data_IF_960533721599
#
_entry.id   IF_960533721599
#
_cell.length_a   1.000
_cell.length_b   1.000
_cell.length_c   1.000
_cell.angle_alpha   90.00
_cell.angle_beta   90.00
_cell.angle_gamma   90.00
#
_symmetry.space_group_name_H-M   'P 1'
#
loop_
_entity.id
_entity.type
_entity.pdbx_description
1 polymer ?
#
# COMPACT_ATOMS: atom_id res chain seq x y z
N UNK A 1 20.48 -14.16 -2.65
CA UNK A 1 22.12 -14.85 -3.19
C UNK A 1 23.04 -14.11 -2.22
N UNK A 2 23.83 -14.72 -1.44
CA UNK A 2 24.58 -13.81 -0.63
C UNK A 2 26.16 -13.63 -1.30
N UNK A 3 26.12 -14.52 -2.53
CA UNK A 3 27.67 -14.10 -3.77
C UNK A 3 27.36 -12.79 -4.32
N UNK A 4 26.22 -12.89 -4.52
CA UNK A 4 25.73 -11.00 -5.31
C UNK A 4 25.09 -9.85 -4.67
N UNK A 5 25.41 -9.87 -3.03
CA UNK A 5 24.45 -9.19 -1.84
C UNK A 5 24.97 -7.93 -2.42
N UNK A 6 26.41 -7.83 -2.14
CA UNK A 6 27.08 -6.36 -2.77
C UNK A 6 26.12 -5.06 -3.90
N UNK A 7 25.93 -6.48 -4.63
CA UNK A 7 25.67 -5.35 -6.54
C UNK A 7 24.44 -5.34 -6.00
N UNK A 8 23.73 -6.01 -5.03
CA UNK A 8 21.84 -5.67 -5.06
C UNK A 8 21.75 -4.48 -4.40
N UNK A 9 22.68 -4.54 -2.82
CA UNK A 9 22.89 -3.52 -2.07
C UNK A 9 22.98 -2.49 -2.59
N UNK A 10 24.03 -2.05 -3.48
CA UNK A 10 23.98 -0.66 -4.38
C UNK A 10 23.27 -0.18 -5.21
N UNK A 11 22.40 -1.81 -6.52
CA UNK A 11 21.39 -1.11 -6.78
C UNK A 11 20.47 -0.87 -6.16
N UNK A 12 20.14 -1.36 -5.07
CA UNK A 12 18.68 -0.70 -4.05
C UNK A 12 18.54 0.67 -3.75
N UNK A 13 20.25 0.93 -3.11
CA UNK A 13 20.56 2.47 -2.96
C UNK A 13 20.53 3.51 -3.80
N UNK A 14 21.02 2.87 -5.60
CA UNK A 14 20.70 3.77 -6.80
C UNK A 14 19.72 4.17 -6.90
N UNK A 15 18.47 2.97 -6.52
CA UNK A 15 17.09 3.44 -7.22
C UNK A 15 16.59 3.93 -5.72
N UNK A 16 16.69 3.94 -4.79
CA UNK A 16 16.31 4.80 -3.73
C UNK A 16 16.52 6.50 -4.08
N UNK A 17 18.07 6.82 -3.86
CA UNK A 17 18.37 7.96 -4.29
C UNK A 17 17.59 8.50 -5.53
N UNK A 18 17.42 7.81 -6.96
CA UNK A 18 16.60 8.12 -7.96
C UNK A 18 15.12 8.39 -7.37
N UNK A 19 14.46 8.01 -6.74
CA UNK A 19 13.03 7.70 -6.23
C UNK A 19 12.99 9.49 -5.35
N UNK A 20 13.94 9.48 -4.36
CA UNK A 20 13.63 10.64 -3.96
C UNK A 20 13.88 11.49 -4.08
N UNK A 21 15.44 11.48 -5.13
CA UNK A 21 15.94 12.94 -6.05
C UNK A 21 14.81 13.25 -7.10
N UNK A 22 14.06 12.62 -8.20
CA UNK A 22 13.10 12.78 -9.00
C UNK A 22 11.60 12.39 -8.85
N UNK A 23 11.32 11.37 -8.07
CA UNK A 23 9.96 11.29 -8.18
C UNK A 23 9.02 11.74 -7.06
N UNK A 24 9.61 12.12 -5.66
CA UNK A 24 9.20 12.72 -4.14
C UNK A 24 9.09 13.95 -4.37
N UNK A 25 8.28 14.37 -4.74
CA UNK A 25 7.03 16.26 -4.36
C UNK A 25 7.47 16.63 -2.78
N UNK A 26 8.10 16.48 -1.99
CA UNK A 26 8.07 16.77 -0.59
C UNK A 26 6.55 17.34 -0.25
N UNK A 27 7.13 18.82 -0.73
CA UNK A 27 6.25 20.61 -0.86
C UNK A 27 4.56 19.99 -1.64
N UNK A 28 4.44 18.87 -1.96
CA UNK A 28 3.14 18.41 -2.66
C UNK A 28 2.47 17.26 -2.10
N UNK A 29 3.89 16.59 -1.41
CA UNK A 29 3.31 15.35 -0.32
C UNK A 29 2.91 14.19 -1.62
N UNK A 30 3.36 14.00 -2.09
CA UNK A 30 3.01 12.88 -3.28
C UNK A 30 4.48 12.19 -4.25
N UNK A 31 4.36 11.04 -4.36
CA UNK A 31 5.34 10.69 -5.08
C UNK A 31 4.44 10.20 -6.52
N UNK A 32 5.24 10.71 -7.70
CA UNK A 32 4.44 10.86 -9.09
C UNK A 32 4.92 9.59 -9.47
N UNK A 33 4.25 9.06 -10.44
CA UNK A 33 4.15 7.71 -11.14
C UNK A 33 5.12 8.32 -13.07
N UNK A 34 5.14 9.57 -12.74
CA UNK A 34 5.94 10.13 -14.22
C UNK A 34 6.30 11.52 -14.37
N UNK A 35 8.24 11.47 -14.12
CA UNK A 35 8.28 12.90 -14.54
C UNK A 35 9.04 13.12 -15.78
N UNK A 36 9.54 14.18 -15.76
CA UNK A 36 10.88 14.52 -16.75
C UNK A 36 12.15 14.22 -16.66
N UNK A 37 13.39 13.78 -17.07
CA UNK A 37 14.56 13.37 -17.34
C UNK A 37 14.88 13.98 -16.25
N UNK A 38 14.63 15.24 -15.72
CA UNK A 38 15.01 16.53 -14.57
C UNK A 38 14.33 16.07 -13.24
N UNK A 39 13.29 15.26 -13.58
CA UNK A 39 12.82 15.17 -12.07
C UNK A 39 11.26 15.84 -12.24
N UNK A 40 10.42 17.30 -12.48
CA UNK A 40 10.07 17.51 -13.10
C UNK A 40 8.58 17.60 -13.30
N UNK A 41 8.12 17.80 -13.17
CA UNK A 41 6.41 17.82 -13.09
C UNK A 41 6.20 18.21 -14.61
N UNK A 42 6.28 16.91 -15.66
CA UNK A 42 5.55 17.48 -16.99
C UNK A 42 4.33 18.51 -17.07
N UNK A 43 3.76 19.24 -17.57
CA UNK A 43 2.72 19.66 -18.25
C UNK A 43 1.64 18.56 -18.62
N UNK A 44 0.42 18.49 -18.35
CA UNK A 44 -0.96 17.15 -18.88
C UNK A 44 -0.93 16.50 -17.66
N UNK A 45 -2.16 15.67 -17.37
CA UNK A 45 -2.43 15.08 -16.65
C UNK A 45 -1.83 13.59 -16.70
N UNK A 46 -1.13 13.20 -17.17
CA UNK A 46 0.04 12.05 -16.65
C UNK A 46 1.14 12.40 -15.84
N UNK A 47 1.75 13.43 -16.05
CA UNK A 47 2.78 14.35 -15.16
C UNK A 47 2.17 14.45 -13.40
N UNK A 48 0.79 14.90 -13.52
CA UNK A 48 -0.01 14.77 -12.35
C UNK A 48 -0.56 13.64 -11.89
N UNK A 49 -0.47 12.47 -12.58
CA UNK A 49 -1.25 11.23 -12.17
C UNK A 49 -0.09 10.63 -10.63
N UNK A 50 -1.27 10.40 -9.78
CA UNK A 50 -0.63 9.58 -8.39
C UNK A 50 -1.51 7.89 -8.65
N UNK A 51 -1.10 6.68 -8.29
CA UNK A 51 -1.23 5.73 -7.94
C UNK A 51 -1.28 5.67 -6.22
N UNK A 52 -2.28 5.94 -5.39
CA UNK A 52 -2.19 5.39 -3.98
C UNK A 52 -1.48 4.36 -3.86
N UNK A 53 -2.12 2.72 -3.99
CA UNK A 53 -1.54 1.56 -4.16
C UNK A 53 0.21 1.46 -4.59
N UNK A 54 0.67 2.33 -5.18
CA UNK A 54 1.94 2.00 -5.78
C UNK A 54 3.20 2.97 -4.75
N UNK A 55 1.89 4.09 -4.20
CA UNK A 55 2.95 4.68 -3.03
C UNK A 55 3.13 4.01 -1.70
N UNK A 56 1.74 3.21 -1.76
CA UNK A 56 1.56 2.36 -0.27
C UNK A 56 3.13 1.19 -0.48
N UNK A 57 2.95 0.59 -1.78
CA UNK A 57 3.85 -0.18 -1.82
C UNK A 57 5.39 0.00 -1.87
N UNK A 58 5.54 1.10 -2.48
CA UNK A 58 7.14 1.29 -2.17
C UNK A 58 7.03 2.22 -1.09
N UNK A 59 6.10 2.38 0.08
CA UNK A 59 6.61 2.90 0.97
C UNK A 59 6.79 1.65 2.03
N UNK A 60 6.51 0.52 1.78
CA UNK A 60 6.89 -0.70 3.24
C UNK A 60 8.08 -1.83 2.20
N UNK A 61 8.24 -1.50 0.90
CA UNK A 61 9.81 -1.58 0.16
C UNK A 61 10.62 -1.14 0.69
N UNK A 62 10.73 0.55 1.28
CA UNK A 62 11.26 1.86 2.00
C UNK A 62 11.67 0.91 3.37
N UNK A 63 10.92 0.49 3.66
CA UNK A 63 10.48 0.61 5.55
C UNK A 63 11.54 -0.84 5.36
N UNK A 64 11.10 -2.18 4.49
CA UNK A 64 12.00 -3.01 4.70
C UNK A 64 13.46 -2.91 4.43
N UNK A 65 13.75 -2.21 3.54
CA UNK A 65 15.40 -1.92 3.53
C UNK A 65 15.86 -1.32 4.39
N UNK A 66 14.96 0.24 4.92
CA UNK A 66 15.41 0.27 6.63
C UNK A 66 15.23 -0.59 7.64
N UNK A 67 14.47 -1.51 7.72
CA UNK A 67 14.97 -2.45 8.91
C UNK A 67 16.13 -3.22 8.40
N UNK A 68 16.52 -3.37 7.01
CA UNK A 68 17.92 -4.29 6.82
C UNK A 68 19.09 -3.93 7.74
N UNK A 69 19.28 -2.16 7.07
CA UNK A 69 20.20 -1.85 7.60
C UNK A 69 20.07 -0.64 8.50
N UNK A 70 19.16 -0.61 9.50
CA UNK A 70 19.34 -0.20 11.18
C UNK A 70 19.14 1.16 10.21
N UNK A 71 18.63 1.88 9.47
CA UNK A 71 18.45 2.93 8.72
C UNK A 71 17.17 4.09 9.15
N UNK A 72 17.27 4.38 10.45
CA UNK A 72 16.16 5.29 11.10
C UNK A 72 15.59 6.45 9.90
N UNK A 73 16.46 6.85 9.04
CA UNK A 73 16.27 7.91 8.07
C UNK A 73 15.47 7.71 7.20
N UNK A 74 15.77 6.25 6.29
CA UNK A 74 14.62 6.28 5.35
C UNK A 74 13.14 4.92 6.02
N UNK A 75 13.14 4.70 7.28
CA UNK A 75 11.79 4.16 7.76
C UNK A 75 10.98 5.62 8.33
N UNK A 76 11.55 7.09 8.40
CA UNK A 76 10.94 8.10 8.88
C UNK A 76 10.17 8.32 7.23
N UNK A 77 11.19 8.55 6.30
CA UNK A 77 10.72 8.95 4.75
C UNK A 77 9.48 8.20 4.10
N UNK A 78 10.22 6.90 4.50
CA UNK A 78 8.78 5.59 4.26
C UNK A 78 7.46 6.09 4.84
N UNK A 79 7.91 6.36 5.81
CA UNK A 79 6.40 6.61 6.77
C UNK A 79 5.46 7.61 6.87
N UNK A 80 6.47 9.09 5.95
CA UNK A 80 5.48 10.16 5.30
C UNK A 80 5.27 9.71 4.34
N UNK A 81 5.76 8.92 3.44
CA UNK A 81 4.80 8.88 2.28
C UNK A 81 3.62 7.17 2.24
N UNK A 82 3.77 6.73 3.14
CA UNK A 82 2.55 6.07 3.33
C UNK A 82 1.69 7.02 4.13
N UNK A 83 2.08 7.76 5.17
CA UNK A 83 0.55 9.00 5.34
C UNK A 83 -0.06 9.82 4.57
N UNK A 84 1.13 10.33 3.40
CA UNK A 84 0.41 10.88 2.64
C UNK A 84 -0.65 9.94 1.44
N UNK A 85 -0.19 9.22 1.40
CA UNK A 85 -0.70 8.04 0.08
C UNK A 85 -2.75 7.97 0.75
N UNK A 86 -1.98 7.13 2.55
CA UNK A 86 -3.74 6.68 3.05
C UNK A 86 -4.22 8.30 3.32
N UNK A 87 -3.83 9.28 3.33
CA UNK A 87 -4.47 10.75 4.00
C UNK A 87 -5.48 11.08 2.73
N UNK A 88 -4.48 10.73 1.50
CA UNK A 88 -5.19 11.71 0.12
C UNK A 88 -5.79 10.40 -0.56
N UNK A 89 -5.66 8.86 -0.65
CA UNK A 89 -6.17 7.97 -1.25
C UNK A 89 -7.35 7.31 -0.93
N UNK A 90 -7.69 7.67 0.73
CA UNK A 90 -9.00 6.85 1.54
C UNK A 90 -10.04 8.12 1.08
N UNK A 91 -11.07 7.16 0.21
CA UNK A 91 -12.49 7.66 0.24
C UNK A 91 -13.07 7.23 1.17
N UNK A 92 -13.37 8.62 1.74
CA UNK A 92 -14.26 9.00 3.03
C UNK A 92 -15.63 8.64 2.78
N UNK A 93 -15.90 8.45 1.84
CA UNK A 93 -18.07 8.45 1.57
C UNK A 93 -18.39 6.90 1.70
N UNK A 94 -17.11 5.76 0.69
CA UNK A 94 -17.59 4.44 0.37
C UNK A 94 -16.82 3.60 1.28
N UNK A 95 -15.50 4.37 1.80
CA UNK A 95 -14.39 3.40 2.16
C UNK A 95 -13.29 2.69 1.18
N UNK A 96 -12.02 2.38 1.37
CA UNK A 96 -11.10 1.79 0.05
C UNK A 96 -10.63 2.74 -0.30
N UNK A 97 -9.54 2.59 -0.90
CA UNK A 97 -8.36 3.08 -1.91
C UNK A 97 -8.99 3.41 -3.31
N UNK A 98 -9.24 4.49 -3.46
CA UNK A 98 -8.82 5.41 -5.33
C UNK A 98 -7.83 4.61 -5.74
N UNK A 99 -8.33 4.44 -7.62
CA UNK A 99 -6.84 3.69 -7.92
C UNK A 99 -6.07 4.45 -8.14
N UNK A 100 -6.61 5.85 -8.70
CA UNK A 100 -5.99 7.48 -9.45
C UNK A 100 -6.29 8.09 -9.01
N UNK A 101 -5.41 9.06 -8.70
CA UNK A 101 -5.62 10.49 -8.03
C UNK A 101 -5.00 11.47 -9.36
N UNK A 102 -4.78 12.46 -9.09
CA UNK A 102 -4.51 13.73 -9.95
C UNK A 102 -3.68 14.96 -8.54
N UNK A 103 -2.26 14.75 -9.10
CA UNK A 103 -1.75 15.73 -7.65
C UNK A 103 -1.60 17.08 -7.26
N UNK A 104 -2.38 17.72 -8.36
CA UNK A 104 -3.13 19.60 -7.87
C UNK A 104 -4.84 19.47 -7.74
N UNK A 105 -5.22 18.19 -7.57
CA UNK A 105 -6.57 17.71 -6.92
C UNK A 105 -7.81 18.49 -8.21
N UNK A 106 -7.16 18.03 -9.03
CA UNK A 106 -8.31 17.79 -10.83
C UNK A 106 -8.91 16.91 -10.72
N UNK A 107 -9.45 16.59 -11.81
CA UNK A 107 -10.46 15.45 -12.36
C UNK A 107 -9.45 14.55 -13.07
N UNK A 108 -8.94 13.60 -12.07
CA UNK A 108 -8.38 12.52 -13.09
C UNK A 108 -8.37 12.01 -14.51
N UNK A 109 -7.39 11.65 -15.13
CA UNK A 109 -8.01 11.23 -16.95
C UNK A 109 -8.21 9.93 -16.81
N UNK A 110 -7.73 9.08 -15.92
CA UNK A 110 -8.02 7.49 -15.86
C UNK A 110 -9.63 7.31 -15.55
N UNK A 111 -10.26 6.58 -16.28
CA UNK A 111 -12.50 6.52 -16.69
C UNK A 111 -12.16 5.81 -14.99
N UNK A 112 -11.35 4.54 -14.76
CA UNK A 112 -11.78 3.98 -13.87
C UNK A 112 -10.76 4.29 -12.19
N UNK A 113 -10.54 5.48 -12.08
CA UNK A 113 -9.53 5.95 -11.13
C UNK A 113 -10.17 5.94 -9.88
N UNK A 114 -12.07 6.26 -9.79
CA UNK A 114 -12.08 5.87 -8.31
C UNK A 114 -12.73 4.42 -8.07
N UNK A 115 -12.41 3.35 -8.81
CA UNK A 115 -12.35 2.25 -9.18
C UNK A 115 -11.70 1.61 -7.84
N UNK A 116 -12.18 0.37 -7.03
CA UNK A 116 -11.49 -0.34 -5.74
C UNK A 116 -10.73 -1.59 -6.16
N UNK A 117 -9.72 -1.33 -6.05
CA UNK A 117 -8.43 -2.67 -6.54
C UNK A 117 -8.34 -3.70 -5.60
N UNK A 118 -7.82 -4.98 -6.03
CA UNK A 118 -7.98 -5.78 -4.31
C UNK A 118 -6.93 -5.50 -4.22
N UNK A 119 -5.58 -5.25 -4.81
CA UNK A 119 -3.93 -5.02 -4.51
C UNK A 119 -3.64 -3.78 -3.85
N UNK A 120 -4.03 -2.80 -4.21
CA UNK A 120 -3.89 -1.88 -3.53
C UNK A 120 -3.84 -1.75 -1.80
N UNK A 121 -5.40 -2.79 -1.87
CA UNK A 121 -5.63 -3.14 0.03
C UNK A 121 -4.83 -3.88 0.07
N UNK A 122 -4.05 -4.81 0.03
CA UNK A 122 -2.97 -5.98 -0.21
C UNK A 122 -1.73 -5.20 0.35
N UNK A 123 -1.46 -4.60 -0.19
CA UNK A 123 0.02 -3.46 0.19
C UNK A 123 -0.50 -2.89 1.02
N UNK A 124 -1.85 -2.26 1.45
CA UNK A 124 -1.83 -1.11 2.64
C UNK A 124 -1.76 -2.40 3.95
N UNK A 125 -2.78 -3.17 3.82
CA UNK A 125 -2.53 -4.05 5.09
C UNK A 125 -1.06 -4.35 5.71
N UNK A 126 -0.03 -4.80 4.70
CA UNK A 126 1.64 -4.89 5.05
C UNK A 126 1.88 -3.52 5.08
N UNK A 127 1.69 -2.30 4.45
CA UNK A 127 2.15 -1.22 5.36
C UNK A 127 1.74 -0.70 6.44
N UNK A 128 0.71 -0.76 6.63
CA UNK A 128 -0.17 -0.35 7.56
C UNK A 128 0.68 -1.03 9.46
N UNK A 129 0.55 -2.34 8.92
CA UNK A 129 1.11 -3.36 9.97
C UNK A 129 2.72 -3.24 10.43
N UNK A 130 3.27 -2.82 9.15
CA UNK A 130 4.59 -3.08 9.14
C UNK A 130 5.14 -1.70 9.98
N UNK A 131 4.22 -0.28 9.28
CA UNK A 131 4.31 0.81 10.10
C UNK A 131 4.15 0.62 11.90
N UNK A 132 3.09 0.05 12.09
CA UNK A 132 2.89 -0.15 13.44
C UNK A 132 3.85 -1.11 14.43
N UNK A 133 4.24 -2.04 13.70
CA UNK A 133 5.62 -2.91 14.20
C UNK A 133 6.73 -2.08 14.53
N UNK A 134 7.30 -0.93 13.65
CA UNK A 134 8.02 -0.37 13.56
C UNK A 134 8.04 0.93 14.60
N UNK A 135 7.09 1.20 14.37
CA UNK A 135 6.92 2.60 15.07
C UNK A 135 6.19 2.73 16.90
N UNK A 136 5.19 1.54 16.93
CA UNK A 136 4.51 1.55 17.99
C UNK A 136 3.31 2.60 18.08
N UNK A 137 3.68 3.52 16.73
CA UNK A 137 2.02 4.10 16.94
C UNK A 137 0.94 3.81 16.55
N UNK A 138 -0.07 3.83 17.42
CA UNK A 138 -1.63 3.73 17.31
C UNK A 138 -2.40 3.82 16.21
N UNK A 139 -1.68 5.11 15.75
CA UNK A 139 -2.82 5.30 14.63
C UNK A 139 -2.25 4.15 13.18
N UNK A 140 -1.11 3.50 13.16
CA UNK A 140 -0.92 2.44 12.05
C UNK A 140 -1.95 1.28 12.44
N UNK A 141 -2.25 0.77 13.74
CA UNK A 141 -3.09 0.15 13.83
C UNK A 141 -4.64 0.01 13.51
N UNK A 142 -4.65 1.54 13.99
CA UNK A 142 -6.40 1.89 13.32
C UNK A 142 -6.38 1.95 11.66
N UNK A 143 -5.31 2.66 11.24
CA UNK A 143 -5.06 2.36 9.70
C UNK A 143 -5.55 0.88 9.42
N UNK A 144 -4.59 -0.04 9.93
CA UNK A 144 -5.00 -1.44 9.29
C UNK A 144 -6.13 -2.43 9.71
N UNK A 145 -7.08 -1.79 11.29
CA UNK A 145 -8.43 -2.00 11.09
C UNK A 145 -9.13 -1.70 10.29
N UNK A 146 -9.23 -0.71 9.70
CA UNK A 146 -9.96 0.00 8.81
C UNK A 146 -9.94 -0.23 7.17
N UNK A 147 -8.30 -0.24 6.80
CA UNK A 147 -8.03 -1.34 5.62
C UNK A 147 -8.70 -2.69 5.71
N UNK A 148 -8.25 -3.63 7.06
CA UNK A 148 -9.14 -4.90 6.98
C UNK A 148 -10.28 -5.23 7.18
N UNK A 149 -11.29 -4.08 8.05
CA UNK A 149 -12.26 -4.26 8.04
C UNK A 149 -13.25 -4.22 6.48
N UNK A 150 -12.47 -3.36 5.63
CA UNK A 150 -13.20 -2.79 4.25
C UNK A 150 -12.64 -3.84 3.09
N UNK A 151 -11.46 -4.46 3.21
CA UNK A 151 -10.61 -5.52 2.47
C UNK A 151 -11.69 -6.77 2.37
N UNK A 152 -11.77 -7.39 3.40
CA UNK A 152 -12.28 -8.89 4.00
C UNK A 152 -13.99 -8.58 4.20
N UNK A 153 -14.07 -7.40 3.79
CA UNK A 153 -15.56 -6.82 3.30
C UNK A 153 -16.38 -7.45 2.02
N UNK A 154 -15.32 -6.75 1.44
CA UNK A 154 -15.94 -6.52 -0.25
C UNK A 154 -15.17 -7.34 -1.21
N UNK A 155 -13.87 -7.87 -0.96
CA UNK A 155 -13.05 -8.50 -1.85
C UNK A 155 -13.20 -10.18 -1.59
N UNK A 156 -13.47 -11.06 -0.90
CA UNK A 156 -13.39 -12.36 -0.48
C UNK A 156 -14.89 -12.86 -1.28
N UNK A 157 -14.43 -13.70 -2.36
CA UNK A 157 -15.47 -14.67 -2.72
C UNK A 157 -16.30 -15.58 -1.36
N UNK A 158 -16.98 -15.98 -0.82
CA UNK A 158 -17.56 -17.07 0.03
C UNK A 158 -17.68 -18.09 -0.82
N UNK A 159 -18.38 -18.27 -2.20
CA UNK A 159 -19.19 -19.26 -2.66
C UNK A 159 -17.81 -20.09 -3.41
N UNK A 160 -17.01 -19.42 -4.07
CA UNK A 160 -15.92 -19.66 -5.09
C UNK A 160 -14.74 -19.97 -4.62
N UNK A 161 -14.13 -19.37 -3.47
CA UNK A 161 -12.70 -18.83 -3.12
C UNK A 161 -12.27 -17.73 -3.83
N UNK A 162 -11.07 -17.34 -2.96
CA UNK A 162 -10.43 -16.41 -3.96
C UNK A 162 -10.94 -14.60 -4.29
N UNK A 163 -10.77 -13.86 -4.32
CA UNK A 163 -11.14 -12.61 -3.84
C UNK A 163 -11.37 -12.02 -5.60
N UNK A 164 -12.46 -11.45 -5.63
CA UNK A 164 -12.44 -10.16 -6.82
C UNK A 164 -11.78 -8.93 -6.75
N UNK A 165 -11.24 -8.74 -7.96
CA UNK A 165 -10.35 -8.00 -8.77
C UNK A 165 -10.78 -6.74 -8.47
N UNK A 166 -11.69 -6.20 -8.87
CA UNK A 166 -12.25 -4.89 -9.44
C UNK A 166 -13.99 -4.62 -8.95
N UNK A 167 -13.53 -3.56 -8.18
CA UNK A 167 -14.89 -3.06 -7.48
C UNK A 167 -15.33 -1.95 -8.09
N UNK A 168 -16.51 -1.56 -8.10
CA UNK A 168 -16.79 -0.03 -8.07
C UNK A 168 -16.43 0.86 -7.29
N UNK A 169 -16.83 2.07 -7.69
CA UNK A 169 -16.36 3.20 -6.11
C UNK A 169 -17.10 2.52 -4.97
N UNK A 170 -18.66 2.51 -5.22
CA UNK A 170 -19.15 1.91 -4.27
C UNK A 170 -18.77 0.43 -3.12
N UNK A 171 -17.98 -0.09 -4.16
CA UNK A 171 -17.69 -1.24 -3.28
C UNK A 171 -18.76 -2.43 -3.97
N UNK A 172 -19.57 -2.33 -5.07
CA UNK A 172 -19.97 -3.72 -5.58
C UNK A 172 -19.08 -4.29 -6.46
N UNK A 173 -19.48 -5.23 -6.99
CA UNK A 173 -18.36 -6.70 -8.14
C UNK A 173 -18.26 -5.48 -9.19
N UNK A 174 -17.33 -5.04 -10.18
CA UNK A 174 -17.28 -4.63 -11.28
C UNK A 174 -16.68 -5.42 -12.28
N UNK A 175 -16.16 -6.85 -11.66
CA UNK A 175 -15.75 -7.71 -12.20
C UNK A 175 -15.48 -9.20 -12.01
N UNK A 176 -16.30 -10.31 -12.28
CA UNK A 176 -16.26 -11.43 -11.69
C UNK A 176 -14.96 -12.33 -11.75
N UNK A 177 -14.39 -11.87 -12.84
CA UNK A 177 -12.65 -12.84 -13.07
C UNK A 177 -12.02 -12.79 -11.85
N UNK A 178 -11.45 -14.04 -11.38
CA UNK A 178 -10.71 -13.88 -10.65
C UNK A 178 -9.04 -14.29 -10.87
N UNK A 179 -8.49 -14.25 -12.28
CA UNK A 179 -7.28 -13.75 -12.78
C UNK A 179 -7.42 -13.20 -14.52
N UNK A 180 -6.50 -12.55 -14.23
CA UNK A 180 -6.29 -12.27 -15.58
C UNK A 180 -5.09 -12.02 -15.79
N UNK A 181 -4.70 -11.15 -16.82
CA UNK A 181 -3.30 -10.60 -17.31
C UNK A 181 -2.55 -9.63 -16.04
N UNK A 182 -3.07 -9.25 -15.39
CA UNK A 182 -2.55 -8.81 -14.05
C UNK A 182 -2.85 -8.99 -12.41
N UNK A 183 -4.24 -10.25 -12.64
CA UNK A 183 -4.60 -10.19 -11.24
C UNK A 183 -3.52 -11.70 -11.28
N UNK A 184 -2.81 -12.14 -10.63
CA UNK A 184 -2.14 -13.66 -10.28
C UNK A 184 -2.16 -14.05 -9.42
N UNK A 185 -1.74 -15.45 -9.16
CA UNK A 185 -1.40 -15.75 -7.71
C UNK A 185 -0.28 -14.80 -6.55
N UNK A 186 -0.15 -13.57 -6.92
CA UNK A 186 1.11 -13.17 -6.41
C UNK A 186 0.41 -11.89 -5.02
N UNK A 187 -0.09 -10.93 -5.42
CA UNK A 187 -0.39 -9.76 -4.09
C UNK A 187 -1.25 -10.46 -2.81
N UNK A 188 -1.97 -11.59 -3.37
CA UNK A 188 -2.97 -11.85 -1.90
C UNK A 188 -2.02 -12.73 -1.33
N UNK A 189 -1.58 -13.76 -2.08
CA UNK A 189 -0.52 -14.96 -1.17
C UNK A 189 0.34 -14.10 -0.73
N UNK A 190 1.03 -12.95 -1.22
CA UNK A 190 2.15 -12.53 -0.59
C UNK A 190 1.61 -11.60 0.79
N UNK A 191 0.40 -10.81 0.47
CA UNK A 191 -0.15 -10.42 1.43
C UNK A 191 -0.44 -11.02 3.24
N UNK A 192 -0.70 -12.38 2.78
CA UNK A 192 -1.16 -13.35 3.78
C UNK A 192 -0.10 -13.45 4.79
N UNK A 193 0.76 -13.74 3.72
CA UNK A 193 2.22 -14.63 4.70
C UNK A 193 2.77 -13.49 5.04
N UNK A 194 2.76 -12.06 4.40
CA UNK A 194 3.35 -11.26 5.05
C UNK A 194 3.09 -10.42 6.29
N UNK A 195 2.12 -10.22 6.58
CA UNK A 195 0.61 -10.34 7.60
C UNK A 195 0.64 -11.31 8.75
N UNK A 196 0.85 -12.38 8.29
CA UNK A 196 0.89 -13.30 9.05
C UNK A 196 2.49 -13.23 10.24
N UNK A 197 3.55 -13.06 9.32
CA UNK A 197 5.20 -12.73 9.56
C UNK A 197 5.18 -11.58 10.41
N UNK A 198 4.15 -10.50 10.22
CA UNK A 198 4.69 -9.32 11.32
C UNK A 198 3.46 -9.57 12.37
N UNK A 199 2.56 -10.08 12.27
CA UNK A 199 1.85 -10.06 13.54
C UNK A 199 2.60 -11.03 14.74
N UNK A 200 2.95 -12.79 14.01
CA UNK A 200 4.17 -13.34 14.92
C UNK A 200 5.20 -12.50 15.62
N UNK A 201 5.88 -11.51 15.45
CA UNK A 201 6.98 -10.93 15.81
C UNK A 201 6.17 -9.66 17.00
N UNK A 202 4.80 -9.71 16.88
CA UNK A 202 3.93 -8.44 17.94
C UNK A 202 4.16 -9.48 19.35
N UNK A 203 3.93 -8.78 20.36
CA UNK A 203 3.89 -9.96 21.49
C UNK A 203 2.26 -10.17 21.68
N UNK A 204 1.64 -11.36 21.94
CA UNK A 204 0.49 -12.19 22.19
C UNK A 204 -0.29 -11.42 23.21
N UNK A 205 0.65 -10.45 24.24
CA UNK A 205 -0.39 -9.33 25.01
C UNK A 205 -0.88 -8.12 24.74
N UNK A 206 -0.49 -7.71 23.38
CA UNK A 206 -0.61 -7.00 22.33
C UNK A 206 -2.23 -7.28 21.37
N UNK A 207 -2.06 -8.70 21.02
CA UNK A 207 -3.05 -9.16 20.02
C UNK A 207 -4.45 -9.33 21.42
N UNK A 208 -4.50 -9.25 22.43
CA UNK A 208 -5.59 -9.87 23.49
C UNK A 208 -6.28 -8.61 24.24
N UNK A 209 -5.43 -7.65 24.18
CA UNK A 209 -6.43 -6.83 25.54
C UNK A 209 -8.12 -6.30 25.06
N UNK A 210 -8.92 -6.62 24.46
CA UNK A 210 -9.90 -6.59 24.04
C UNK A 210 -10.32 -7.93 24.09
N UNK A 211 -11.45 -8.04 24.72
CA UNK A 211 -12.62 -9.04 25.22
C UNK A 211 -14.29 -8.55 23.45
N UNK A 212 -13.14 -9.01 22.38
CA UNK A 212 -14.02 -8.57 21.22
C UNK A 212 -13.86 -10.00 20.86
N UNK A 213 -14.88 -10.86 20.09
CA UNK A 213 -14.89 -11.92 19.67
C UNK A 213 -14.19 -11.72 18.29
N UNK A 214 -12.79 -12.57 18.53
CA UNK A 214 -11.96 -12.53 18.03
C UNK A 214 -12.48 -12.71 16.24
N UNK A 215 -12.91 -12.10 14.64
CA UNK A 215 -12.54 -12.64 14.22
C UNK A 215 -11.34 -12.37 12.82
N UNK A 216 -10.06 -12.17 13.88
CA UNK A 216 -8.76 -11.62 12.95
C UNK A 216 -8.33 -13.12 12.69
N UNK A 217 -8.68 -14.35 13.68
CA UNK A 217 -8.08 -15.46 13.65
C UNK A 217 -9.26 -16.15 12.78
N UNK A 218 -10.48 -15.33 12.42
CA UNK A 218 -10.84 -16.27 11.66
C UNK A 218 -11.15 -16.29 10.17
N UNK A 219 -10.30 -15.33 9.73
CA UNK A 219 -10.26 -14.71 8.39
C UNK A 219 -9.04 -14.89 7.87
N UNK A 220 -8.25 -15.16 8.21
CA UNK A 220 -6.77 -15.81 7.37
C UNK A 220 -6.79 -17.36 7.10
#
# INVERSE_FOLDING_TARGET
DPEHASIYSSRIQDRIEELFRYFVKPEKKVLLETVDPDGEMTEGCEGRTINPGHIIETSWFLMSEAHINGDKVLLNKAIDLLSWSLERGWDTEFGGLFSFLDAEGKQPAQIEWDMKYWWPHCEALIATLMAYVSTKDRRWERWFETIHEYTFSHFPDPVYGEWFGYLHRDGSIANTVKGNHYKVCFHIPRCMLKVISLLDVLPKDELSKEEVSDPILHCI
#
